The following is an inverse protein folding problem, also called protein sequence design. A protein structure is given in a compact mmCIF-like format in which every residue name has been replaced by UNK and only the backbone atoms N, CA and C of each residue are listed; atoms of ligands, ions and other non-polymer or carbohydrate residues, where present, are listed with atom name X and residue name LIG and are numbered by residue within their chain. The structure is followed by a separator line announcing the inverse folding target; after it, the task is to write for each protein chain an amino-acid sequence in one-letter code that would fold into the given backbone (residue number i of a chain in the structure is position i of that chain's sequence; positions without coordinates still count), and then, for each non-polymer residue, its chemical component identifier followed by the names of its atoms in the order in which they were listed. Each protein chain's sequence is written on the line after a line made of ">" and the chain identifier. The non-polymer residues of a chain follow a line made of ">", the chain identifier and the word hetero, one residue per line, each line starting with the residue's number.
data_IF_991598091542
#
_entry.id   IF_991598091542
#
_cell.length_a   1.000
_cell.length_b   1.000
_cell.length_c   1.000
_cell.angle_alpha   90.00
_cell.angle_beta   90.00
_cell.angle_gamma   90.00
#
_symmetry.space_group_name_H-M   'P 1'
#
loop_
_entity.id
_entity.type
_entity.pdbx_description
1 polymer ?
#
# COMPACT_ATOMS: atom_id res chain seq x y z
N UNK A 1 32.24 -2.66 -1.66
CA UNK A 1 30.35 -2.31 -1.91
C UNK A 1 29.75 -3.11 -2.82
N UNK A 2 28.66 -3.96 -2.22
CA UNK A 2 28.21 -5.00 -3.26
C UNK A 2 27.56 -3.89 -4.75
N UNK A 3 27.96 -4.79 -5.40
CA UNK A 3 27.19 -4.13 -6.21
C UNK A 3 26.31 -5.20 -7.08
N UNK A 4 24.82 -5.04 -7.30
CA UNK A 4 23.89 -5.21 -7.90
C UNK A 4 23.62 -4.77 -9.25
N UNK A 5 23.84 -6.10 -10.42
CA UNK A 5 23.63 -5.85 -11.53
C UNK A 5 21.75 -6.18 -12.42
N UNK A 6 20.98 -5.38 -12.75
CA UNK A 6 19.43 -5.39 -13.01
C UNK A 6 19.31 -5.42 -14.41
N UNK A 7 18.47 -6.58 -14.72
CA UNK A 7 18.40 -6.70 -16.31
C UNK A 7 16.86 -5.79 -16.65
N UNK A 8 16.48 -5.08 -17.34
CA UNK A 8 15.25 -3.88 -16.92
C UNK A 8 15.20 -4.04 -18.86
N UNK A 9 13.87 -4.14 -19.60
CA UNK A 9 13.23 -3.23 -20.52
C UNK A 9 13.30 -2.18 -20.96
N UNK A 10 13.43 -1.83 -22.00
CA UNK A 10 13.43 -0.46 -22.97
C UNK A 10 12.37 0.84 -21.95
N UNK A 11 11.20 -0.20 -22.25
CA UNK A 11 10.37 0.51 -21.73
C UNK A 11 10.46 1.37 -20.44
N UNK A 12 10.90 0.25 -19.29
CA UNK A 12 10.51 0.49 -17.92
C UNK A 12 12.06 1.60 -17.26
N UNK A 13 13.24 1.19 -18.42
CA UNK A 13 14.55 1.84 -18.34
C UNK A 13 13.84 3.73 -18.46
N UNK A 14 13.23 3.83 -19.84
CA UNK A 14 12.33 5.09 -20.30
C UNK A 14 12.06 5.80 -19.13
N UNK A 15 10.69 4.90 -18.32
CA UNK A 15 9.92 5.50 -17.46
C UNK A 15 10.94 5.89 -16.65
N UNK A 16 11.84 5.21 -16.34
CA UNK A 16 13.03 5.22 -14.71
C UNK A 16 13.41 6.66 -15.02
N UNK A 17 13.91 6.86 -16.39
CA UNK A 17 14.83 8.05 -16.58
C UNK A 17 14.08 9.53 -16.36
N UNK A 18 12.63 9.14 -16.89
CA UNK A 18 11.61 10.02 -16.67
C UNK A 18 11.60 10.70 -15.77
N UNK A 19 10.86 9.36 -15.10
CA UNK A 19 11.07 10.07 -13.24
C UNK A 19 12.08 10.37 -12.65
N UNK A 20 13.25 9.77 -12.72
CA UNK A 20 14.33 10.18 -12.27
C UNK A 20 14.94 11.86 -12.46
N UNK A 21 14.40 12.30 -13.66
CA UNK A 21 14.91 13.81 -14.26
C UNK A 21 13.84 14.36 -13.79
N UNK A 22 12.71 14.18 -13.32
CA UNK A 22 11.54 14.94 -12.45
C UNK A 22 11.33 15.02 -11.14
N UNK A 23 12.24 14.05 -10.71
CA UNK A 23 12.67 13.87 -9.36
C UNK A 23 13.84 14.78 -8.83
N UNK A 24 14.65 14.99 -10.37
CA UNK A 24 16.10 15.85 -9.38
C UNK A 24 16.96 14.92 -9.38
N UNK A 25 17.21 13.54 -9.66
CA UNK A 25 18.01 13.13 -9.74
C UNK A 25 19.49 13.02 -10.75
N UNK A 26 20.61 12.95 -10.17
CA UNK A 26 21.95 13.26 -10.50
C UNK A 26 22.22 12.45 -11.13
N UNK A 27 21.99 11.12 -10.47
CA UNK A 27 22.50 9.72 -10.53
C UNK A 27 21.55 8.99 -10.61
N UNK A 28 21.67 7.70 -11.68
CA UNK A 28 20.83 6.89 -11.77
C UNK A 28 20.80 5.54 -10.67
N UNK A 29 22.65 5.64 -10.40
CA UNK A 29 22.95 4.48 -8.81
C UNK A 29 22.27 5.38 -7.52
N UNK A 30 21.90 6.73 -7.30
CA UNK A 30 21.38 7.64 -6.21
C UNK A 30 19.25 7.27 -6.30
N UNK A 31 19.20 7.43 -7.32
CA UNK A 31 18.09 7.06 -7.57
C UNK A 31 17.29 5.60 -7.09
N UNK A 32 17.93 4.54 -7.70
CA UNK A 32 17.57 3.07 -7.32
C UNK A 32 18.05 3.17 -6.15
N UNK A 33 19.17 3.42 -5.01
CA UNK A 33 19.31 3.08 -4.04
C UNK A 33 18.52 4.17 -2.95
N UNK A 34 18.16 4.89 -3.53
CA UNK A 34 16.58 5.61 -2.46
C UNK A 34 15.20 4.98 -3.00
N UNK A 35 15.06 4.54 -3.71
CA UNK A 35 14.24 3.48 -4.38
C UNK A 35 14.33 2.00 -3.42
N UNK A 36 15.01 1.54 -3.71
CA UNK A 36 15.04 0.50 -2.49
C UNK A 36 14.97 0.87 -1.20
N UNK A 37 15.87 1.89 -0.76
CA UNK A 37 15.54 2.39 1.00
C UNK A 37 14.28 2.33 1.06
N UNK A 38 13.45 3.05 -0.01
CA UNK A 38 11.92 3.72 0.14
C UNK A 38 11.56 2.18 -0.20
N UNK A 39 11.86 1.03 -0.65
CA UNK A 39 10.95 -0.45 -1.22
C UNK A 39 11.06 -0.89 1.20
N UNK A 40 12.08 -0.85 1.27
CA UNK A 40 12.29 -1.31 2.36
C UNK A 40 12.40 -1.03 3.41
N UNK A 41 12.02 0.35 3.94
CA UNK A 41 11.37 1.13 4.78
C UNK A 41 10.16 0.99 4.47
N UNK A 42 8.94 0.76 3.61
CA UNK A 42 7.75 0.59 3.16
C UNK A 42 7.34 -0.45 3.59
N UNK A 43 8.33 -1.54 3.86
CA UNK A 43 7.99 -3.28 4.18
C UNK A 43 8.05 -3.51 5.70
N UNK A 44 9.69 -3.14 5.88
CA UNK A 44 10.17 -3.47 7.56
C UNK A 44 9.23 -2.62 8.43
N UNK A 45 8.84 -1.39 8.08
CA UNK A 45 7.67 -0.51 8.97
C UNK A 45 6.17 -1.36 9.15
N UNK A 46 5.54 -2.04 8.40
CA UNK A 46 4.54 -2.74 8.55
C UNK A 46 4.98 -3.96 9.48
N UNK A 47 6.16 -4.71 9.27
CA UNK A 47 6.40 -5.82 9.93
C UNK A 47 6.73 -5.78 11.06
N UNK A 48 7.38 -4.76 11.80
CA UNK A 48 8.39 -4.55 13.01
C UNK A 48 7.28 -3.34 13.91
N UNK A 49 6.34 -2.98 13.23
CA UNK A 49 5.57 -2.01 14.47
C UNK A 49 4.92 -2.97 15.32
N UNK A 50 5.28 -2.57 16.42
CA UNK A 50 4.40 -3.29 17.58
C UNK A 50 3.32 -2.26 18.54
N UNK A 51 2.72 -2.31 19.39
CA UNK A 51 1.32 -2.06 20.31
C UNK A 51 0.02 -1.16 19.41
N UNK A 52 -0.02 0.09 19.90
CA UNK A 52 -1.07 0.90 19.37
C UNK A 52 -1.59 1.47 18.70
N UNK A 53 -1.49 1.99 17.29
CA UNK A 53 -1.61 3.14 16.65
C UNK A 53 -2.74 3.25 15.68
N UNK A 54 -2.17 4.18 14.48
CA UNK A 54 -3.55 4.55 13.74
C UNK A 54 -2.86 4.48 12.80
N UNK A 55 -3.81 3.62 11.82
CA UNK A 55 -3.37 3.47 9.98
C UNK A 55 -4.42 3.55 9.48
N UNK A 56 -3.83 4.24 7.79
CA UNK A 56 -4.72 4.46 6.91
C UNK A 56 -4.39 3.13 6.20
N UNK A 57 -5.86 2.78 5.55
CA UNK A 57 -5.51 1.42 4.24
C UNK A 57 -6.09 1.88 3.15
N UNK A 58 -5.37 2.56 2.38
CA UNK A 58 -6.07 2.93 0.92
C UNK A 58 -6.39 1.48 -0.13
N UNK A 59 -7.15 1.53 -0.73
CA UNK A 59 -8.16 0.22 -1.69
C UNK A 59 -8.63 0.40 -2.82
N UNK A 60 -7.87 0.00 -3.67
CA UNK A 60 -8.74 0.28 -5.39
C UNK A 60 -9.30 -1.57 -5.78
N UNK A 61 -9.91 -1.25 -6.14
CA UNK A 61 -11.10 -2.84 -6.56
C UNK A 61 -11.93 -2.84 -7.61
N UNK A 62 -12.06 -3.51 -8.17
CA UNK A 62 -13.30 -3.33 -9.35
C UNK A 62 -14.63 -3.88 -8.54
N UNK A 63 -15.61 -3.35 -9.27
CA UNK A 63 -17.51 -2.70 -8.36
C UNK A 63 -17.93 -4.44 -8.94
N UNK A 64 -17.58 -5.37 -8.52
CA UNK A 64 -18.09 -6.41 -8.63
C UNK A 64 -19.20 -6.93 -7.30
N UNK A 65 -20.08 -7.78 -7.52
CA UNK A 65 -20.86 -7.98 -6.61
C UNK A 65 -20.61 -8.99 -5.40
N UNK A 66 -20.03 -9.82 -5.64
CA UNK A 66 -19.11 -10.94 -4.76
C UNK A 66 -18.09 -9.92 -4.03
N UNK A 67 -17.28 -9.30 -4.99
CA UNK A 67 -15.81 -8.45 -4.43
C UNK A 67 -16.25 -7.25 -3.40
N UNK A 68 -17.80 -6.70 -3.18
CA UNK A 68 -18.36 -5.77 -2.23
C UNK A 68 -18.75 -6.49 -1.26
N UNK A 69 -19.14 -7.82 -1.43
CA UNK A 69 -19.79 -8.28 -0.19
C UNK A 69 -18.89 -8.81 0.31
N UNK A 70 -18.06 -9.68 0.24
CA UNK A 70 -17.02 -9.92 0.96
C UNK A 70 -15.88 -8.85 1.80
N UNK A 71 -15.87 -7.76 0.92
CA UNK A 71 -14.95 -6.74 1.58
C UNK A 71 -16.36 -6.52 2.83
N UNK A 72 -17.80 -6.00 2.70
CA UNK A 72 -17.80 -5.70 3.69
C UNK A 72 -18.32 -7.16 4.85
N UNK A 73 -18.11 -8.03 4.61
CA UNK A 73 -17.88 -9.00 5.57
C UNK A 73 -16.70 -8.98 6.61
N UNK A 74 -15.45 -8.71 5.90
CA UNK A 74 -14.14 -8.55 6.10
C UNK A 74 -14.51 -7.22 7.54
N UNK A 75 -14.58 -6.00 6.70
CA UNK A 75 -14.59 -4.60 7.42
C UNK A 75 -16.19 -4.79 9.16
N UNK A 76 -16.83 -5.58 9.07
CA UNK A 76 -18.12 -5.56 9.80
C UNK A 76 -17.13 -6.29 10.55
N UNK A 77 -16.39 -7.47 10.28
CA UNK A 77 -15.56 -8.27 11.17
C UNK A 77 -14.70 -7.64 11.82
N UNK A 78 -14.03 -6.91 11.41
CA UNK A 78 -13.04 -5.71 12.11
C UNK A 78 -13.39 -4.16 12.60
N UNK A 79 -14.66 -3.95 12.46
CA UNK A 79 -15.58 -2.72 12.89
C UNK A 79 -15.00 -2.15 14.25
N UNK A 80 -14.66 -2.55 14.91
CA UNK A 80 -14.20 -2.05 16.21
C UNK A 80 -12.44 -1.31 15.79
N UNK A 81 -11.89 -1.92 14.87
CA UNK A 81 -10.69 -0.90 14.19
C UNK A 81 -11.32 0.22 14.05
N UNK A 82 -12.30 0.10 12.84
CA UNK A 82 -12.10 1.26 11.88
C UNK A 82 -12.91 2.22 12.78
N UNK A 83 -11.93 3.33 12.68
CA UNK A 83 -12.76 4.69 12.82
C UNK A 83 -13.79 5.68 11.96
N UNK A 84 -13.06 5.69 10.60
CA UNK A 84 -13.63 6.20 9.35
C UNK A 84 -13.62 5.66 8.07
N UNK A 85 -14.69 5.37 7.31
CA UNK A 85 -13.98 4.79 6.02
C UNK A 85 -14.68 5.84 5.19
N UNK A 86 -13.83 6.30 3.84
CA UNK A 86 -14.51 6.92 2.81
C UNK A 86 -14.06 6.08 1.41
N UNK A 87 -15.21 6.04 1.14
CA UNK A 87 -15.30 5.13 -0.43
C UNK A 87 -15.65 6.09 -2.04
N UNK A 88 -14.78 5.90 -3.10
CA UNK A 88 -15.52 6.81 -4.25
C UNK A 88 -15.63 5.65 -5.33
N UNK A 89 -16.79 6.00 -6.10
CA UNK A 89 -16.47 5.36 -7.64
C UNK A 89 -16.28 5.92 -8.48
N UNK A 90 -15.03 5.72 -9.23
CA UNK A 90 -14.47 6.65 -10.36
C UNK A 90 -13.96 5.36 -11.29
N UNK A 91 -14.54 5.48 -12.29
CA UNK A 91 -14.61 5.05 -13.41
C UNK A 91 -15.74 3.40 -12.91
N UNK A 92 -14.90 2.37 -13.10
CA UNK A 92 -15.41 0.95 -13.23
C UNK A 92 -14.69 0.54 -11.56
N UNK A 93 -14.38 1.22 -11.05
CA UNK A 93 -13.35 0.97 -9.54
C UNK A 93 -13.77 1.61 -8.78
N UNK A 94 -13.66 1.47 -7.38
CA UNK A 94 -14.17 1.84 -6.17
C UNK A 94 -12.26 1.86 -5.64
N UNK A 95 -12.48 3.16 -4.95
CA UNK A 95 -11.44 3.60 -4.39
C UNK A 95 -12.17 3.71 -2.75
N UNK A 96 -11.36 3.14 -1.75
CA UNK A 96 -12.03 3.25 -0.49
C UNK A 96 -10.77 3.51 0.17
N UNK A 97 -10.67 4.38 1.43
CA UNK A 97 -9.95 4.78 2.28
C UNK A 97 -10.38 4.53 3.69
N UNK A 98 -9.55 3.46 4.27
CA UNK A 98 -9.90 2.85 5.77
C UNK A 98 -9.25 3.70 7.32
N UNK A 99 -9.34 3.81 7.59
CA UNK A 99 -8.57 4.59 8.68
C UNK A 99 -9.20 4.11 10.22
N UNK A 100 -8.01 3.29 10.77
CA UNK A 100 -7.89 2.07 11.56
C UNK A 100 -7.26 2.57 12.74
N UNK A 101 -8.08 2.31 14.05
CA UNK A 101 -6.74 2.73 15.14
C UNK A 101 -7.19 1.22 16.23
N UNK A 102 -6.30 0.78 16.79
CA UNK A 102 -6.10 -0.42 17.55
C UNK A 102 -4.55 -1.16 17.29
N UNK A 103 -4.39 -2.26 17.78
CA UNK A 103 -3.22 -3.16 18.17
C UNK A 103 -2.94 -3.47 16.49
N UNK A 104 -1.67 -3.44 16.32
CA UNK A 104 -0.97 -3.59 15.22
C UNK A 104 -1.17 -4.61 14.86
N UNK A 105 -1.31 -6.36 15.22
CA UNK A 105 -1.33 -7.38 15.21
C UNK A 105 -2.64 -7.47 14.64
N UNK A 106 -3.61 -6.72 15.33
CA UNK A 106 -5.13 -6.86 14.63
C UNK A 106 -5.14 -6.01 13.41
N UNK A 107 -4.99 -5.03 13.18
CA UNK A 107 -4.39 -4.41 12.09
C UNK A 107 -4.18 -4.98 11.01
N UNK A 108 -2.69 -5.35 11.37
CA UNK A 108 -2.34 -6.74 10.17
C UNK A 108 -3.56 -8.03 9.98
N UNK A 109 -4.28 -8.10 10.74
CA UNK A 109 -4.72 -9.33 10.26
C UNK A 109 -5.68 -9.17 9.37
N UNK A 110 -6.29 -7.88 9.77
CA UNK A 110 -7.47 -7.23 8.88
C UNK A 110 -6.97 -6.75 7.38
N UNK A 111 -5.33 -6.06 7.59
CA UNK A 111 -5.40 -5.71 6.10
C UNK A 111 -4.64 -7.02 5.29
N UNK A 112 -4.18 -8.13 5.87
CA UNK A 112 -3.90 -9.26 5.51
C UNK A 112 -5.07 -9.80 5.12
N UNK A 113 -6.20 -10.09 5.49
CA UNK A 113 -7.67 -10.79 4.64
C UNK A 113 -8.06 -9.98 3.75
N UNK A 114 -8.00 -8.39 3.95
CA UNK A 114 -8.28 -7.46 2.64
C UNK A 114 -6.88 -8.08 1.26
N UNK A 115 -5.86 -8.39 1.69
CA UNK A 115 -4.85 -8.34 0.84
C UNK A 115 -4.89 -10.19 0.18
N UNK A 116 -5.30 -10.56 0.32
CA UNK A 116 -6.11 -12.01 0.04
C UNK A 116 -7.30 -12.09 -0.78
N UNK A 117 -7.75 -11.13 -1.42
CA UNK A 117 -8.88 -11.51 -1.80
C UNK A 117 -8.17 -10.84 -3.58
N UNK A 118 -8.76 -11.38 -4.27
CA UNK A 118 -8.18 -11.38 -5.84
C UNK A 118 -8.43 -10.01 -6.08
N UNK A 119 -7.64 -9.15 -6.86
CA UNK A 119 -7.88 -8.15 -7.90
C UNK A 119 -7.77 -6.12 -7.39
N UNK A 120 -7.70 -6.86 -5.60
CA UNK A 120 -7.17 -5.89 -5.03
C UNK A 120 -5.99 -4.90 -5.26
N UNK A 121 -5.75 -3.73 -5.23
CA UNK A 121 -4.71 -2.35 -5.08
C UNK A 121 -4.84 -2.37 -3.59
N UNK A 122 -3.74 -2.33 -2.53
CA UNK A 122 -3.88 -1.30 -1.62
C UNK A 122 -2.46 -1.08 -1.29
N UNK A 123 -2.45 -0.26 -0.13
CA UNK A 123 -1.78 0.15 0.51
C UNK A 123 -1.54 0.87 1.78
N UNK A 124 -1.11 0.36 2.65
CA UNK A 124 -0.63 0.56 3.98
C UNK A 124 -0.13 1.72 4.79
N UNK A 125 -0.39 2.68 5.35
CA UNK A 125 0.52 3.09 6.01
C UNK A 125 0.29 4.39 7.57
N UNK A 126 1.50 4.28 8.52
CA UNK A 126 1.23 5.33 9.72
C UNK A 126 0.50 6.03 9.71
N UNK A 127 -0.17 6.70 10.52
CA UNK A 127 -0.31 7.93 10.94
C UNK A 127 0.28 8.50 11.66
N UNK A 128 1.23 9.09 12.34
CA UNK A 128 2.38 9.46 13.13
C UNK A 128 1.20 11.44 13.25
N UNK A 129 1.10 11.66 14.63
CA UNK A 129 0.78 12.44 15.15
C UNK A 129 1.47 13.74 15.60
#
# INVERSE_FOLDING_TARGET
>A
MPIISLQLDDDLLDRFNKVKNKRGYTSKSKAIRDSIIEFIENYEKFDDLEGYKIMTINLIYPIEAGLLSEMSEICDKYRSLIKTMMDWRIASKKIEIILTVGEVNTIKDFYNEIVRIKDITSTIHEVII
#
